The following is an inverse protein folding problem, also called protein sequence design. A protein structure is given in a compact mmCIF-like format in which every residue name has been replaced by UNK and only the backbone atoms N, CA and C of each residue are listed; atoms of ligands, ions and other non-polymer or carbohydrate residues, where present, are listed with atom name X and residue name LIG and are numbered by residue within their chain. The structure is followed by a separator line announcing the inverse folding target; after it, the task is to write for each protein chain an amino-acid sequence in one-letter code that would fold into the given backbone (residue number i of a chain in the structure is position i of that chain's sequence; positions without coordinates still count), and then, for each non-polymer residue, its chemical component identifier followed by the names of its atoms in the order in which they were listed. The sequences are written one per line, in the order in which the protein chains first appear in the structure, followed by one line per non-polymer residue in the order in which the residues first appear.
data_IF_700685874851
#
_entry.id   IF_700685874851
#
_cell.length_a   1.000
_cell.length_b   1.000
_cell.length_c   1.000
_cell.angle_alpha   90.00
_cell.angle_beta   90.00
_cell.angle_gamma   90.00
#
_symmetry.space_group_name_H-M   'P 1'
#
loop_
_entity.id
_entity.type
_entity.pdbx_description
1 polymer ?
#
# COMPACT_ATOMS: atom_id res chain seq x y z
N UNK A 1 -15.68 10.19 -10.94
CA UNK A 1 -17.12 10.38 -10.06
C UNK A 1 -16.79 9.41 -8.61
N UNK A 2 -15.21 9.08 -8.20
CA UNK A 2 -14.69 8.64 -7.36
C UNK A 2 -14.58 9.48 -6.12
N UNK A 3 -13.99 10.87 -6.52
CA UNK A 3 -14.40 12.18 -5.47
C UNK A 3 -15.38 12.67 -5.04
N UNK A 4 -16.72 11.77 -5.55
CA UNK A 4 -17.99 12.50 -4.96
C UNK A 4 -17.87 11.69 -4.31
N UNK A 5 -18.05 10.38 -3.68
CA UNK A 5 -18.41 9.27 -2.96
C UNK A 5 -17.10 8.83 -1.87
N UNK A 6 -16.38 10.08 -1.90
CA UNK A 6 -15.52 9.65 -0.91
C UNK A 6 -15.81 10.28 1.35
N UNK A 7 -17.25 10.99 1.11
CA UNK A 7 -17.70 11.19 2.43
C UNK A 7 -18.17 10.29 2.77
N UNK A 8 -19.25 9.22 1.59
CA UNK A 8 -20.17 7.71 2.38
C UNK A 8 -19.10 6.82 2.11
N UNK A 9 -18.21 6.79 1.83
CA UNK A 9 -16.57 5.76 1.81
C UNK A 9 -16.39 5.83 2.91
N UNK A 10 -15.84 6.91 3.28
CA UNK A 10 -14.88 6.92 4.03
C UNK A 10 -15.69 7.38 6.03
N UNK A 11 -17.07 6.86 5.36
CA UNK A 11 -18.24 7.15 7.05
C UNK A 11 -17.52 6.20 7.88
N UNK A 12 -17.09 6.25 9.32
CA UNK A 12 -16.72 5.35 10.29
C UNK A 12 -15.28 5.56 10.42
N UNK A 13 -14.54 6.57 9.46
CA UNK A 13 -13.22 5.97 9.58
C UNK A 13 -12.51 6.11 10.55
N UNK A 14 -12.85 7.50 11.35
CA UNK A 14 -12.51 7.76 12.44
C UNK A 14 -12.26 6.53 14.05
N UNK A 15 -13.08 5.74 13.49
CA UNK A 15 -13.14 4.97 14.99
C UNK A 15 -12.61 3.55 13.97
N UNK A 16 -12.30 3.20 12.97
CA UNK A 16 -11.46 2.18 12.42
C UNK A 16 -10.49 2.42 12.47
N UNK A 17 -9.43 1.04 12.84
CA UNK A 17 -7.96 0.96 12.71
C UNK A 17 -7.45 1.25 11.37
N UNK A 18 -6.11 1.66 11.02
CA UNK A 18 -5.81 2.26 10.14
C UNK A 18 -5.88 0.83 9.05
N UNK A 19 -5.60 -0.30 9.61
CA UNK A 19 -5.65 -1.61 8.68
C UNK A 19 -7.32 -2.02 8.21
N UNK A 20 -7.96 -1.74 8.70
CA UNK A 20 -9.28 -1.95 8.15
C UNK A 20 -9.68 -1.46 7.79
N UNK A 21 -9.30 -0.23 7.24
CA UNK A 21 -10.02 1.09 6.57
C UNK A 21 -10.47 0.43 5.28
N UNK A 22 -9.47 0.31 4.36
CA UNK A 22 -9.66 -0.75 3.18
C UNK A 22 -11.32 -1.98 3.17
N UNK A 23 -11.17 -2.66 3.97
CA UNK A 23 -12.71 -3.11 4.31
C UNK A 23 -13.73 -2.33 4.46
N UNK A 24 -13.34 -1.36 5.55
CA UNK A 24 -14.63 -0.38 5.92
C UNK A 24 -15.44 0.47 4.41
N UNK A 25 -14.05 0.72 3.62
CA UNK A 25 -14.72 1.59 2.33
C UNK A 25 -15.34 0.30 1.37
N UNK A 26 -14.90 -1.16 1.62
CA UNK A 26 -15.47 -1.92 0.69
C UNK A 26 -17.43 -2.37 0.97
N UNK A 27 -16.95 -2.62 2.20
CA UNK A 27 -18.39 -2.52 2.67
C UNK A 27 -19.55 -1.25 2.63
N UNK A 28 -18.88 -0.17 2.75
CA UNK A 28 -19.71 1.23 2.42
C UNK A 28 -19.90 1.23 1.12
N UNK A 29 -19.22 0.99 -0.24
CA UNK A 29 -19.01 0.85 -1.35
C UNK A 29 -20.81 -0.44 -1.84
N UNK A 30 -20.76 -1.52 -1.71
CA UNK A 30 -21.24 -2.62 -1.09
C UNK A 30 -22.55 -1.59 -0.79
N UNK A 31 -22.43 -1.19 0.61
CA UNK A 31 -23.94 -0.62 1.01
C UNK A 31 -24.51 0.42 0.20
N UNK A 32 -23.85 1.06 -0.56
CA UNK A 32 -23.94 2.21 -1.91
C UNK A 32 -24.81 1.58 -2.42
N UNK A 33 -24.13 0.72 -3.73
CA UNK A 33 -24.69 -0.26 -4.93
C UNK A 33 -26.05 -0.89 -4.59
N UNK A 34 -26.02 -1.51 -3.58
CA UNK A 34 -27.20 -2.29 -2.72
C UNK A 34 -28.39 -1.34 -2.43
N UNK A 35 -28.25 -0.57 -2.08
CA UNK A 35 -29.29 1.02 -1.80
C UNK A 35 -29.63 1.45 -2.89
N UNK A 36 -29.20 1.90 -3.99
CA UNK A 36 -29.09 2.22 -5.24
C UNK A 36 -29.65 0.99 -6.22
N UNK A 37 -29.08 0.30 -6.13
CA UNK A 37 -29.90 -0.66 -7.17
C UNK A 37 -31.49 -1.30 -6.38
N UNK A 38 -31.45 -1.40 -5.33
CA UNK A 38 -32.83 -1.54 -4.94
C UNK A 38 -33.94 -0.54 -5.03
N UNK A 39 -33.22 1.24 -4.70
CA UNK A 39 -34.47 2.09 -5.24
C UNK A 39 -34.78 1.96 -6.87
N UNK A 40 -33.26 1.97 -7.52
CA UNK A 40 -33.80 1.91 -8.78
C UNK A 40 -34.97 0.52 -9.22
N UNK A 41 -34.78 -0.41 -8.85
CA UNK A 41 -35.81 -1.56 -9.06
C UNK A 41 -37.32 -1.24 -8.54
N UNK A 42 -36.94 -0.72 -7.09
CA UNK A 42 -38.39 -0.28 -6.75
C UNK A 42 -39.01 1.07 -7.29
N UNK A 43 -38.03 1.94 -8.47
CA UNK A 43 -38.73 3.06 -9.02
C UNK A 43 -39.63 2.35 -10.46
N UNK A 44 -38.43 1.46 -11.11
CA UNK A 44 -38.87 0.46 -12.49
C UNK A 44 -40.17 0.44 -11.73
N UNK A 45 -40.46 -0.79 -10.74
CA UNK A 45 -41.81 -1.17 -10.15
C UNK A 45 -42.97 -0.52 -9.99
N UNK A 46 -42.59 0.90 -9.69
CA UNK A 46 -43.59 1.89 -9.72
C UNK A 46 -43.82 2.29 -11.17
N UNK A 47 -43.04 2.88 -11.64
CA UNK A 47 -43.03 3.83 -13.05
C UNK A 47 -43.37 2.81 -14.60
N UNK A 48 -43.08 1.79 -14.26
CA UNK A 48 -42.44 1.12 -15.83
C UNK A 48 -43.73 0.34 -15.55
N UNK A 49 -44.11 -0.14 -14.26
CA UNK A 49 -44.72 -1.71 -13.87
C UNK A 49 -45.87 -1.59 -13.61
N UNK A 50 -46.35 0.03 -13.51
CA UNK A 50 -47.57 0.25 -12.48
C UNK A 50 -47.93 -0.64 -10.93
N UNK A 51 -46.68 -1.33 -10.58
CA UNK A 51 -47.24 -1.75 -9.33
C UNK A 51 -46.71 -1.12 -8.00
N UNK A 52 -47.15 -0.29 -7.58
CA UNK A 52 -47.05 0.14 -5.96
C UNK A 52 -46.62 -0.82 -4.85
N UNK A 53 -47.57 -2.19 -4.91
CA UNK A 53 -46.99 -2.80 -3.96
C UNK A 53 -45.65 -3.46 -4.12
N UNK A 54 -45.28 -4.05 -5.21
CA UNK A 54 -44.28 -4.71 -5.60
C UNK A 54 -42.90 -3.63 -5.17
N UNK A 55 -42.60 -2.32 -5.73
CA UNK A 55 -42.40 -0.92 -5.62
C UNK A 55 -41.76 -0.97 -3.93
N UNK A 56 -43.01 -1.05 -3.19
CA UNK A 56 -42.73 -0.84 -1.82
C UNK A 56 -42.03 -1.73 -0.72
N UNK A 57 -42.48 -2.90 -1.48
CA UNK A 57 -41.98 -4.58 -0.89
C UNK A 57 -40.02 -4.52 -0.97
N UNK A 58 -40.16 -4.37 -2.35
CA UNK A 58 -38.55 -4.12 -2.64
C UNK A 58 -38.01 -2.93 -1.79
N UNK A 59 -38.91 -1.78 -1.85
CA UNK A 59 -37.93 -0.50 -1.49
C UNK A 59 -37.72 -0.62 0.21
N UNK A 60 -39.06 -1.45 0.59
CA UNK A 60 -37.95 -1.58 2.38
C UNK A 60 -36.55 -2.24 2.84
N UNK A 61 -36.36 -2.88 1.72
CA UNK A 61 -34.48 -3.79 1.69
C UNK A 61 -33.82 -2.53 1.61
N UNK A 62 -33.89 -1.56 0.79
CA UNK A 62 -33.23 -0.02 0.88
C UNK A 62 -33.27 0.39 2.57
N UNK A 63 -34.18 0.48 2.76
CA UNK A 63 -33.80 0.64 4.18
C UNK A 63 -33.06 0.33 5.55
N UNK A 64 -33.14 -1.66 5.30
CA UNK A 64 -32.44 -2.33 5.72
C UNK A 64 -30.60 -2.55 5.60
N UNK A 65 -30.35 -2.01 3.48
CA UNK A 65 -28.93 -1.52 3.82
C UNK A 65 -28.84 -0.30 4.29
N UNK A 66 -29.34 0.84 4.18
CA UNK A 66 -29.22 2.00 4.86
C UNK A 66 -28.39 1.67 6.40
N UNK A 67 -29.09 0.86 7.48
CA UNK A 67 -28.71 0.29 8.71
C UNK A 67 -27.34 0.35 8.82
N UNK A 68 -26.28 -0.51 7.32
CA UNK A 68 -25.10 -0.86 7.36
C UNK A 68 -24.14 0.37 7.35
N UNK A 69 -24.50 1.67 6.69
CA UNK A 69 -23.95 2.85 7.14
C UNK A 69 -24.19 3.01 8.73
N UNK A 70 -25.15 3.00 9.88
CA UNK A 70 -25.12 3.14 10.50
C UNK A 70 -24.21 2.31 11.63
N UNK A 71 -23.97 0.68 11.24
CA UNK A 71 -22.97 -0.21 11.86
C UNK A 71 -21.08 0.45 11.73
N UNK A 72 -21.42 0.74 10.07
CA UNK A 72 -19.77 0.91 10.20
C UNK A 72 -19.38 2.23 10.44
N UNK A 73 -20.60 3.12 10.55
CA UNK A 73 -19.99 4.85 11.83
C UNK A 73 -20.26 4.20 12.76
N UNK A 74 -20.95 3.57 13.70
CA UNK A 74 -20.08 3.24 14.95
C UNK A 74 -19.47 2.31 15.19
N UNK A 75 -18.30 2.18 14.49
CA UNK A 75 -17.20 1.05 14.26
C UNK A 75 -17.63 -0.20 14.51
N UNK A 76 -18.78 -0.50 13.79
CA UNK A 76 -19.22 -2.17 14.41
C UNK A 76 -18.91 -2.88 13.18
N UNK A 77 -17.81 -2.73 12.46
CA UNK A 77 -17.11 -3.48 11.34
C UNK A 77 -17.73 -5.03 10.83
N UNK A 78 -17.72 -5.85 12.22
CA UNK A 78 -17.73 -7.33 11.64
C UNK A 78 -19.42 -7.21 11.42
N UNK A 79 -20.09 -7.14 12.35
CA UNK A 79 -21.31 -7.06 12.18
C UNK A 79 -22.24 -6.13 10.60
N UNK A 80 -21.34 -5.28 10.14
CA UNK A 80 -21.60 -4.99 9.08
C UNK A 80 -21.20 -5.49 7.74
N UNK A 81 -20.11 -6.25 8.10
CA UNK A 81 -19.76 -7.61 6.88
C UNK A 81 -20.34 -8.43 6.86
N UNK A 82 -21.37 -9.32 7.82
CA UNK A 82 -22.43 -10.05 7.88
C UNK A 82 -23.92 -9.91 7.42
N UNK A 83 -23.94 -8.51 7.95
CA UNK A 83 -25.32 -7.60 7.88
C UNK A 83 -25.78 -7.58 6.29
N UNK A 84 -25.08 -6.96 5.32
CA UNK A 84 -25.23 -6.59 4.19
C UNK A 84 -25.44 -7.86 2.67
N UNK A 85 -25.20 -9.49 3.57
CA UNK A 85 -24.93 -10.44 3.06
C UNK A 85 -26.44 -11.05 2.77
N UNK A 86 -26.26 -11.23 4.46
CA UNK A 86 -28.04 -11.72 5.08
C UNK A 86 -28.93 -10.84 4.44
N UNK A 87 -29.13 -9.85 3.91
CA UNK A 87 -30.07 -9.04 3.51
C UNK A 87 -30.31 -8.77 2.35
N UNK A 88 -29.05 -9.19 1.36
CA UNK A 88 -28.65 -9.46 -0.04
C UNK A 88 -29.50 -11.01 -0.33
N UNK A 89 -29.13 -11.84 0.34
CA UNK A 89 -29.60 -12.87 0.36
C UNK A 89 -31.38 -13.08 0.55
N UNK A 90 -31.28 -12.20 1.86
CA UNK A 90 -33.00 -12.43 1.78
C UNK A 90 -33.81 -11.72 0.50
N UNK A 91 -33.31 -10.63 0.17
CA UNK A 91 -33.79 -10.09 -1.02
C UNK A 91 -34.03 -10.63 -2.02
N UNK A 92 -32.96 -11.23 -2.43
CA UNK A 92 -33.01 -12.53 -3.46
C UNK A 92 -33.66 -13.85 -3.08
N UNK A 93 -33.88 -13.70 -2.31
CA UNK A 93 -34.94 -15.18 -2.42
C UNK A 93 -36.11 -14.75 -2.53
N UNK A 94 -36.84 -13.30 -1.71
CA UNK A 94 -37.83 -13.09 -1.27
C UNK A 94 -38.70 -12.27 -2.82
N UNK A 95 -37.95 -11.49 -3.74
CA UNK A 95 -37.94 -11.25 -4.93
C UNK A 95 -39.13 -12.66 -5.94
N UNK A 96 -38.31 -13.60 -6.28
CA UNK A 96 -38.88 -14.57 -7.20
C UNK A 96 -39.57 -15.05 -6.34
N UNK A 97 -39.91 -15.48 -5.46
CA UNK A 97 -40.92 -16.23 -4.65
C UNK A 97 -42.56 -15.33 -4.35
N UNK A 98 -42.34 -13.88 -4.15
CA UNK A 98 -43.33 -13.35 -3.68
C UNK A 98 -43.89 -12.20 -4.43
N UNK A 99 -42.74 -11.92 -5.44
CA UNK A 99 -43.14 -10.27 -5.73
C UNK A 99 -43.10 -10.57 -7.44
N UNK A 100 -42.23 -10.99 -8.45
CA UNK A 100 -41.80 -11.57 -9.67
C UNK A 100 -42.25 -12.70 -10.15
N UNK A 101 -42.72 -12.74 -11.51
CA UNK A 101 -42.43 -13.80 -12.07
C UNK A 101 -41.47 -14.23 -12.64
N UNK A 102 -41.11 -16.25 -12.98
CA UNK A 102 -39.99 -16.74 -13.16
C UNK A 102 -39.20 -16.14 -14.31
N UNK A 103 -39.72 -15.22 -15.42
CA UNK A 103 -39.00 -14.53 -16.54
C UNK A 103 -38.02 -13.69 -15.65
N UNK A 104 -38.34 -12.93 -14.62
CA UNK A 104 -37.40 -11.84 -14.28
C UNK A 104 -35.75 -11.46 -13.59
N UNK A 105 -35.56 -13.20 -13.17
CA UNK A 105 -34.43 -13.99 -13.28
C UNK A 105 -33.59 -12.70 -11.91
N UNK A 106 -34.48 -11.94 -10.97
CA UNK A 106 -33.29 -11.40 -9.97
C UNK A 106 -32.41 -12.35 -9.51
N UNK A 107 -32.71 -12.97 -8.98
CA UNK A 107 -31.68 -14.26 -8.49
C UNK A 107 -30.38 -14.51 -9.20
N UNK A 108 -30.29 -14.21 -10.42
CA UNK A 108 -28.93 -13.78 -11.51
C UNK A 108 -27.99 -13.13 -10.48
N UNK A 109 -28.00 -12.06 -9.74
CA UNK A 109 -27.37 -10.95 -8.75
C UNK A 109 -26.67 -11.92 -7.64
N UNK A 110 -26.82 -12.90 -7.16
CA UNK A 110 -25.92 -13.85 -6.28
C UNK A 110 -24.84 -14.67 -7.35
N UNK A 111 -24.34 -14.36 -8.45
CA UNK A 111 -23.59 -14.59 -8.93
C UNK A 111 -22.30 -13.42 -8.76
N UNK A 112 -22.25 -12.24 -8.03
CA UNK A 112 -21.72 -11.45 -7.72
C UNK A 112 -20.95 -11.20 -6.53
N UNK A 113 -21.68 -12.38 -5.22
CA UNK A 113 -21.28 -12.45 -4.60
C UNK A 113 -20.05 -13.14 -3.99
N UNK A 114 -19.34 -14.07 -4.96
CA UNK A 114 -18.16 -14.59 -4.31
C UNK A 114 -17.46 -13.36 -4.68
N UNK A 115 -17.00 -12.59 -5.99
CA UNK A 115 -16.65 -11.18 -6.00
C UNK A 115 -16.69 -10.44 -4.80
N UNK A 116 -18.09 -10.37 -4.62
CA UNK A 116 -18.36 -9.23 -3.61
C UNK A 116 -17.32 -9.45 -1.54
N UNK A 117 -17.20 -11.12 -1.30
CA UNK A 117 -16.99 -11.22 -0.34
C UNK A 117 -15.55 -11.49 -0.34
N UNK A 118 -14.92 -11.78 -1.43
CA UNK A 118 -13.18 -11.68 -1.61
C UNK A 118 -12.87 -10.00 -1.34
N UNK A 119 -13.41 -9.10 -1.53
CA UNK A 119 -13.27 -8.16 -1.52
C UNK A 119 -13.31 -7.13 0.12
N UNK A 120 -14.41 -8.24 0.78
CA UNK A 120 -14.65 -7.63 1.99
C UNK A 120 -14.47 -7.94 3.16
N UNK A 121 -13.67 -9.57 3.25
CA UNK A 121 -13.08 -10.60 4.12
C UNK A 121 -11.30 -10.69 3.76
N UNK A 122 -10.86 -10.57 4.63
CA UNK A 122 -9.43 -10.93 5.19
C UNK A 122 -8.94 -12.10 4.10
N UNK A 123 -8.35 -12.36 3.24
CA UNK A 123 -7.77 -13.17 2.39
C UNK A 123 -7.37 -14.79 3.64
N UNK A 124 -7.19 -13.96 4.70
CA UNK A 124 -7.06 -14.71 6.46
C UNK A 124 -8.18 -15.78 6.31
N UNK A 125 -9.06 -15.01 5.75
CA UNK A 125 -10.53 -15.66 6.86
C UNK A 125 -11.45 -16.40 5.58
N UNK A 126 -10.71 -17.62 5.61
CA UNK A 126 -11.16 -18.73 4.28
C UNK A 126 -12.82 -18.67 4.49
N UNK A 127 -13.01 -19.08 5.90
CA UNK A 127 -14.60 -19.61 5.91
C UNK A 127 -15.60 -18.92 5.71
N UNK A 128 -15.48 -17.54 6.25
CA UNK A 128 -17.09 -16.56 5.19
C UNK A 128 -16.47 -16.60 3.85
N UNK A 129 -15.62 -16.54 3.27
CA UNK A 129 -15.45 -16.32 1.39
C UNK A 129 -16.23 -17.57 1.16
N UNK A 130 -15.69 -19.03 1.52
CA UNK A 130 -16.29 -20.01 0.75
C UNK A 130 -17.84 -20.04 0.97
N UNK A 131 -17.80 -19.96 2.36
CA UNK A 131 -19.17 -20.24 3.10
C UNK A 131 -19.97 -19.37 2.71
N UNK A 132 -20.04 -17.95 2.55
CA UNK A 132 -21.37 -17.16 2.03
C UNK A 132 -21.03 -17.68 0.05
N UNK A 133 -20.14 -17.50 -0.43
CA UNK A 133 -20.34 -17.98 -1.85
C UNK A 133 -20.86 -19.02 -2.08
N UNK A 134 -21.08 -19.98 -1.00
CA UNK A 134 -21.53 -21.64 -1.51
C UNK A 134 -23.01 -20.93 -0.85
N UNK A 135 -22.81 -20.53 0.36
CA UNK A 135 -24.90 -20.29 0.40
C UNK A 135 -24.87 -19.61 -1.00
N UNK A 136 -24.92 -18.24 -1.32
CA UNK A 136 -25.47 -18.15 -2.46
C UNK A 136 -25.53 -18.47 -4.01
N UNK A 137 -24.52 -19.69 -3.94
CA UNK A 137 -24.85 -20.56 -5.13
C UNK A 137 -26.34 -20.85 -4.51
N UNK A 138 -26.31 -21.87 -3.65
CA UNK A 138 -27.43 -22.79 -3.26
C UNK A 138 -28.96 -21.79 -2.85
N UNK A 139 -28.77 -20.76 -2.45
CA UNK A 139 -29.89 -19.87 -3.01
C UNK A 139 -30.34 -19.70 -4.01
N UNK A 140 -29.45 -19.73 -5.21
CA UNK A 140 -29.67 -19.37 -6.83
C UNK A 140 -30.77 -20.65 -7.15
N UNK A 141 -29.98 -21.78 -6.87
CA UNK A 141 -30.41 -22.74 -7.57
C UNK A 141 -31.88 -23.07 -6.57
N UNK A 142 -32.02 -22.62 -5.27
CA UNK A 142 -32.95 -23.16 -4.56
C UNK A 142 -34.09 -22.01 -5.22
N UNK A 143 -33.91 -20.54 -5.36
CA UNK A 143 -34.79 -19.54 -6.46
C UNK A 143 -35.34 -20.15 -7.71
N UNK A 144 -34.46 -21.06 -7.89
CA UNK A 144 -35.04 -21.38 -9.43
C UNK A 144 -35.82 -22.80 -9.91
N UNK A 145 -35.61 -23.34 -8.35
CA UNK A 145 -36.08 -24.63 -8.30
C UNK A 145 -38.07 -24.56 -7.87
N UNK A 146 -38.26 -23.27 -6.81
CA UNK A 146 -39.28 -23.19 -6.36
C UNK A 146 -40.21 -22.18 -6.77
N UNK A 147 -41.32 -22.94 -7.42
CA UNK A 147 -42.69 -21.96 -7.65
C UNK A 147 -42.77 -20.78 -7.16
N UNK A 148 -43.24 -19.85 -8.13
CA UNK A 148 -43.21 -18.45 -7.66
C UNK A 148 -45.14 -18.79 -6.87
N UNK A 149 -45.39 -18.30 -5.95
CA UNK A 149 -46.29 -18.51 -5.07
C UNK A 149 -47.31 -16.93 -5.39
N UNK A 150 -48.17 -17.33 -6.09
CA UNK A 150 -48.85 -16.62 -7.10
C UNK A 150 -47.95 -14.55 -6.97
N UNK A 151 -47.47 -14.64 -7.97
CA UNK A 151 -46.46 -13.56 -7.80
C UNK A 151 -46.83 -12.34 -8.33
N UNK A 152 -46.59 -11.20 -7.19
CA UNK A 152 -47.56 -9.67 -7.38
C UNK A 152 -46.90 -9.02 -8.76
N UNK A 153 -46.07 -9.41 -9.71
CA UNK A 153 -46.20 -9.03 -10.62
C UNK A 153 -45.86 -10.07 -11.70
N UNK A 154 -46.33 -10.48 -12.30
CA UNK A 154 -47.10 -10.95 -13.24
C UNK A 154 -46.84 -10.66 -14.69
N UNK A 155 -45.27 -10.57 -15.30
CA UNK A 155 -44.73 -10.11 -16.29
C UNK A 155 -44.37 -11.16 -17.51
N UNK A 156 -45.03 -10.81 -18.24
CA UNK A 156 -44.88 -11.91 -19.96
C UNK A 156 -44.49 -11.28 -20.81
N UNK A 157 -43.87 -11.87 -22.04
CA UNK A 157 -43.66 -11.18 -23.36
C UNK A 157 -42.63 -10.61 -23.16
N UNK A 158 -42.53 -9.45 -24.30
CA UNK A 158 -41.15 -8.60 -24.23
C UNK A 158 -40.81 -7.25 -22.90
N UNK A 159 -41.97 -7.31 -22.02
CA UNK A 159 -41.87 -6.42 -21.03
C UNK A 159 -40.68 -7.62 -19.92
N UNK A 160 -40.94 -8.85 -19.63
CA UNK A 160 -40.23 -10.07 -19.10
C UNK A 160 -38.54 -9.84 -19.74
N UNK A 161 -38.63 -10.03 -20.91
CA UNK A 161 -37.06 -9.74 -21.56
C UNK A 161 -36.40 -8.86 -21.28
N UNK A 162 -37.34 -7.43 -21.24
CA UNK A 162 -36.29 -6.05 -20.99
C UNK A 162 -36.05 -6.07 -19.69
N UNK A 163 -36.67 -6.49 -18.52
CA UNK A 163 -36.41 -6.88 -17.10
C UNK A 163 -34.98 -7.55 -16.74
N UNK A 164 -34.98 -8.74 -17.52
CA UNK A 164 -33.87 -9.61 -17.82
C UNK A 164 -32.66 -8.55 -18.00
N UNK A 165 -32.85 -8.35 -18.96
CA UNK A 165 -31.76 -7.45 -19.66
C UNK A 165 -31.16 -6.49 -18.81
N UNK A 166 -31.66 -6.12 -17.90
CA UNK A 166 -32.10 -5.07 -17.00
C UNK A 166 -31.06 -5.25 -15.94
N UNK A 167 -31.16 -6.92 -15.26
CA UNK A 167 -30.46 -7.07 -14.13
C UNK A 167 -29.03 -7.92 -14.51
N UNK A 168 -29.26 -8.43 -16.26
CA UNK A 168 -27.86 -8.16 -16.54
C UNK A 168 -27.00 -7.19 -16.67
N UNK A 169 -27.42 -6.14 -17.04
CA UNK A 169 -26.80 -4.60 -17.29
C UNK A 169 -26.31 -4.47 -15.55
N UNK A 170 -27.51 -4.58 -14.53
CA UNK A 170 -26.81 -4.42 -13.74
C UNK A 170 -25.91 -5.06 -12.81
N UNK A 171 -25.93 -6.45 -13.19
CA UNK A 171 -25.13 -7.36 -12.93
C UNK A 171 -23.49 -7.45 -13.44
N UNK A 172 -23.44 -6.74 -14.57
CA UNK A 172 -22.16 -6.47 -15.52
C UNK A 172 -21.33 -5.11 -14.45
N UNK A 173 -22.71 -4.23 -14.49
CA UNK A 173 -22.05 -2.92 -14.13
C UNK A 173 -21.95 -3.20 -12.71
N UNK A 174 -22.35 -3.50 -11.89
CA UNK A 174 -21.86 -4.10 -10.38
C UNK A 174 -20.13 -5.06 -9.93
N UNK A 175 -20.33 -5.57 -11.40
CA UNK A 175 -18.96 -6.47 -11.23
C UNK A 175 -17.82 -5.70 -11.85
N UNK A 176 -18.15 -4.70 -12.94
CA UNK A 176 -17.09 -3.47 -13.19
C UNK A 176 -16.74 -3.16 -12.02
N UNK A 177 -17.65 -2.10 -11.18
CA UNK A 177 -17.43 -1.11 -10.55
C UNK A 177 -16.65 -1.93 -9.27
N UNK A 178 -17.13 -2.91 -8.81
CA UNK A 178 -16.51 -3.52 -7.63
C UNK A 178 -14.66 -3.71 -7.91
N UNK A 179 -14.43 -4.20 -9.50
CA UNK A 179 -13.02 -4.91 -9.97
C UNK A 179 -12.49 -3.59 -10.47
N UNK A 180 -13.07 -2.12 -10.45
CA UNK A 180 -12.11 -0.99 -10.57
C UNK A 180 -11.82 -0.76 -9.17
N UNK A 181 -12.68 -0.30 -8.54
CA UNK A 181 -12.58 0.05 -7.30
C UNK A 181 -11.48 -1.04 -6.62
N UNK A 182 -11.47 -1.91 -6.85
CA UNK A 182 -10.58 -3.03 -6.28
C UNK A 182 -8.80 -2.44 -6.79
N UNK A 183 -8.76 -2.64 -8.10
CA UNK A 183 -7.65 -2.08 -8.62
C UNK A 183 -7.03 -0.69 -8.46
N UNK A 184 -7.86 0.12 -8.11
CA UNK A 184 -7.43 1.23 -7.65
C UNK A 184 -6.80 1.37 -6.32
N UNK A 185 -7.63 0.18 -5.24
CA UNK A 185 -7.32 0.16 -3.98
C UNK A 185 -5.98 -0.66 -4.03
N UNK A 186 -5.79 -1.57 -4.86
CA UNK A 186 -4.08 -2.61 -4.90
C UNK A 186 -3.43 -1.83 -5.36
N UNK A 187 -3.55 -0.84 -6.34
CA UNK A 187 -2.58 0.01 -6.51
C UNK A 187 -2.05 1.62 -5.86
N UNK A 188 -2.68 1.75 -5.24
CA UNK A 188 -2.67 2.48 -3.65
C UNK A 188 -2.14 1.92 -2.76
N UNK A 189 -2.18 0.76 -2.23
CA UNK A 189 -1.51 -0.18 -1.50
C UNK A 189 0.12 -0.46 -1.72
N UNK A 190 0.30 -0.70 -3.19
CA UNK A 190 1.80 -0.69 -4.03
C UNK A 190 2.34 0.41 -3.67
N UNK A 191 1.96 1.35 -4.35
CA UNK A 191 2.79 2.69 -3.97
C UNK A 191 2.92 3.30 -2.96
N UNK A 192 2.08 3.18 -2.16
CA UNK A 192 2.69 3.07 -0.93
C UNK A 192 3.58 2.05 0.12
N UNK A 193 3.41 0.75 -0.71
CA UNK A 193 4.63 -0.16 -0.13
C UNK A 193 6.11 -0.12 -0.63
N UNK A 194 5.68 0.75 -2.17
CA UNK A 194 7.18 1.48 -2.80
C UNK A 194 7.74 2.21 -2.68
N UNK A 195 6.91 3.04 -2.01
CA UNK A 195 7.53 4.21 -1.14
C UNK A 195 8.57 3.38 0.43
N UNK A 196 8.06 2.58 1.14
CA UNK A 196 8.68 2.18 1.94
C UNK A 196 9.89 1.10 1.60
N UNK A 197 9.97 0.24 0.26
CA UNK A 197 10.88 -0.61 -0.18
C UNK A 197 12.01 0.13 -1.11
N UNK A 198 12.03 1.61 -1.43
CA UNK A 198 13.39 2.67 -1.89
C UNK A 198 13.69 4.05 -0.87
N UNK A 199 12.85 4.14 -0.22
CA UNK A 199 13.53 5.81 0.40
C UNK A 199 13.14 4.86 2.22
N UNK A 200 14.04 5.68 3.11
CA UNK A 200 14.06 5.67 4.53
C UNK A 200 13.22 6.83 5.15
N UNK A 201 12.18 6.45 5.70
CA UNK A 201 11.00 7.03 5.98
C UNK A 201 11.05 8.41 6.72
N UNK A 202 12.56 8.47 7.68
CA UNK A 202 12.70 9.41 8.44
C UNK A 202 13.65 10.54 7.45
N UNK A 203 14.48 10.32 6.73
CA UNK A 203 15.30 11.18 6.06
C UNK A 203 14.84 11.37 4.22
N UNK A 204 14.00 10.84 4.03
CA UNK A 204 13.75 10.85 2.71
C UNK A 204 15.17 10.55 1.38
N UNK A 205 15.60 9.89 2.01
CA UNK A 205 17.52 9.04 1.15
C UNK A 205 16.35 8.15 0.81
N UNK A 206 17.62 7.37 0.30
CA UNK A 206 17.61 5.81 -0.51
C UNK A 206 17.82 4.80 0.83
N UNK A 207 16.69 4.06 1.15
CA UNK A 207 16.96 3.02 2.34
C UNK A 207 18.17 2.03 1.99
N UNK A 208 18.21 1.11 2.77
CA UNK A 208 19.40 -0.16 2.63
C UNK A 208 19.32 -0.74 1.35
N UNK A 209 18.50 -1.32 1.00
CA UNK A 209 17.83 -2.02 0.31
C UNK A 209 17.98 -1.76 -1.24
N UNK A 210 17.50 -0.07 -1.51
CA UNK A 210 17.64 0.66 -2.70
C UNK A 210 19.02 0.62 -3.15
N UNK A 211 19.79 1.44 -1.99
CA UNK A 211 20.93 1.83 -2.07
C UNK A 211 22.23 0.99 -2.36
N UNK A 212 22.22 -0.63 -1.90
CA UNK A 212 23.03 -1.53 -2.59
C UNK A 212 22.91 -2.04 -4.05
N UNK A 213 21.38 -1.83 -4.14
CA UNK A 213 21.15 -2.12 -6.10
C UNK A 213 21.22 -1.07 -6.72
N UNK A 214 20.67 -0.05 -6.30
CA UNK A 214 21.83 1.63 -6.87
C UNK A 214 23.31 1.12 -7.16
N UNK A 215 24.05 0.85 -6.15
CA UNK A 215 25.63 0.88 -6.17
C UNK A 215 25.80 -0.15 -7.42
N UNK A 216 25.36 -1.59 -7.22
CA UNK A 216 25.54 -2.38 -8.36
C UNK A 216 24.90 -1.90 -9.76
N UNK A 217 23.71 -1.57 -9.91
CA UNK A 217 23.40 -1.17 -10.75
C UNK A 217 24.52 0.06 -11.77
N UNK A 218 25.39 1.18 -11.18
CA UNK A 218 26.30 1.82 -11.27
C UNK A 218 27.61 1.31 -11.69
N UNK A 219 27.59 0.02 -10.88
CA UNK A 219 29.08 -0.55 -10.83
C UNK A 219 29.18 -1.18 -12.16
N UNK A 220 27.86 -2.07 -12.80
CA UNK A 220 28.19 -2.58 -14.12
C UNK A 220 28.42 -1.40 -14.88
N UNK A 221 27.34 -0.43 -15.28
CA UNK A 221 27.27 0.85 -15.72
C UNK A 221 28.55 1.20 -16.06
N UNK A 222 29.42 1.56 -14.77
CA UNK A 222 31.08 2.12 -14.61
C UNK A 222 31.69 1.46 -15.04
N UNK A 223 31.58 0.08 -15.18
CA UNK A 223 32.78 -0.68 -15.85
C UNK A 223 32.56 -1.00 -17.23
N UNK A 224 31.39 -1.56 -17.91
CA UNK A 224 30.62 -1.10 -19.39
C UNK A 224 31.80 0.54 -19.99
N UNK A 225 31.18 0.98 -19.31
CA UNK A 225 31.97 2.71 -19.87
C UNK A 225 33.59 2.58 -19.60
N UNK A 226 34.21 1.75 -18.88
CA UNK A 226 35.95 2.10 -18.53
C UNK A 226 35.88 3.69 -17.60
N UNK A 227 35.08 3.67 -16.40
CA UNK A 227 35.05 5.00 -16.03
C UNK A 227 34.87 4.30 -14.65
N UNK A 228 35.61 5.08 -13.24
CA UNK A 228 35.76 4.85 -12.29
C UNK A 228 34.20 4.92 -11.50
N UNK A 229 33.28 4.21 -10.48
CA UNK A 229 33.19 4.47 -9.37
C UNK A 229 33.39 4.46 -8.08
N UNK A 230 33.37 5.96 -7.46
CA UNK A 230 33.64 5.83 -6.10
C UNK A 230 32.43 5.74 -5.12
N UNK A 231 32.60 5.00 -4.05
CA UNK A 231 31.58 4.91 -2.99
C UNK A 231 32.51 5.91 -1.67
N UNK A 232 31.09 6.72 -0.59
CA UNK A 232 31.84 7.10 0.50
C UNK A 232 30.55 6.72 1.34
N UNK A 233 31.13 6.66 2.15
CA UNK A 233 30.79 5.98 3.52
C UNK A 233 30.71 7.20 4.56
N UNK A 234 29.73 7.28 5.38
CA UNK A 234 29.27 8.80 6.52
C UNK A 234 29.16 7.69 7.65
N UNK A 235 29.84 7.85 9.10
CA UNK A 235 29.05 7.79 10.06
C UNK A 235 29.00 8.95 10.65
N UNK A 236 28.24 9.05 11.30
CA UNK A 236 28.09 10.38 12.70
C UNK A 236 28.90 9.95 13.58
N UNK A 237 30.02 10.36 14.31
CA UNK A 237 30.24 10.83 15.16
C UNK A 237 29.97 10.73 16.44
N UNK A 238 29.50 9.61 17.64
CA UNK A 238 29.31 9.75 18.92
C UNK A 238 27.92 10.15 18.85
N UNK A 239 26.91 9.49 18.19
CA UNK A 239 25.42 10.13 17.46
C UNK A 239 24.58 9.24 18.86
N UNK A 240 24.82 8.09 19.48
CA UNK A 240 24.16 7.39 20.69
C UNK A 240 24.57 8.26 21.52
N UNK A 241 25.17 9.09 21.75
CA UNK A 241 25.49 9.97 22.87
C UNK A 241 24.82 11.64 23.07
N UNK A 242 24.24 11.35 21.54
CA UNK A 242 23.37 12.53 21.04
C UNK A 242 22.12 12.36 21.38
N UNK A 243 21.57 11.07 21.54
CA UNK A 243 20.63 10.03 21.29
C UNK A 243 20.40 9.99 22.97
N UNK A 244 21.17 9.21 24.02
CA UNK A 244 21.24 9.86 25.07
C UNK A 244 21.01 11.27 26.09
N UNK A 245 21.74 11.91 25.70
CA UNK A 245 21.80 13.16 26.25
C UNK A 245 20.51 14.24 25.99
N UNK A 246 20.65 14.16 24.75
CA UNK A 246 18.89 15.08 24.17
C UNK A 246 17.53 14.06 23.36
N UNK A 247 17.72 12.70 23.72
CA UNK A 247 16.32 11.80 23.34
C UNK A 247 16.44 11.28 22.04
N UNK A 248 15.87 11.15 21.46
CA UNK A 248 16.15 10.07 20.20
C UNK A 248 15.23 11.10 19.06
N UNK A 249 14.10 11.91 19.28
CA UNK A 249 13.59 13.10 18.51
C UNK A 249 14.67 13.96 18.33
N UNK A 250 15.27 14.58 19.16
CA UNK A 250 16.73 15.11 18.48
C UNK A 250 17.71 14.59 17.46
N UNK A 251 18.11 13.10 18.10
CA UNK A 251 18.41 12.20 17.02
C UNK A 251 18.22 12.13 15.43
N UNK A 252 17.18 11.99 15.44
CA UNK A 252 15.94 11.99 14.36
C UNK A 252 16.48 13.43 13.20
N UNK A 253 16.10 14.68 14.14
CA UNK A 253 16.36 15.52 13.80
C UNK A 253 18.02 15.65 13.23
N UNK A 254 18.76 15.39 13.89
CA UNK A 254 20.19 15.07 13.78
C UNK A 254 20.50 14.59 12.51
N UNK A 255 19.68 13.34 12.08
CA UNK A 255 19.49 12.72 10.68
C UNK A 255 18.90 13.10 9.74
N UNK A 256 17.95 13.85 9.66
CA UNK A 256 17.46 15.03 8.95
C UNK A 256 18.02 15.73 8.39
N UNK A 257 19.06 16.62 9.04
CA UNK A 257 19.41 17.68 8.68
C UNK A 257 20.80 17.26 8.03
N UNK A 258 21.48 16.15 8.08
CA UNK A 258 22.49 15.49 7.61
C UNK A 258 22.32 15.20 6.08
N UNK A 259 20.69 14.54 6.44
CA UNK A 259 19.99 14.13 4.93
C UNK A 259 20.56 15.39 3.69
N UNK A 260 19.89 16.69 4.32
CA UNK A 260 19.24 17.81 3.79
C UNK A 260 20.65 18.58 3.40
N UNK A 261 22.04 18.44 4.45
CA UNK A 261 23.10 19.09 4.22
C UNK A 261 23.85 18.09 3.40
N UNK A 262 23.39 16.80 2.57
CA UNK A 262 24.17 15.89 1.76
C UNK A 262 23.68 16.65 0.57
N UNK A 263 22.17 16.58 0.50
CA UNK A 263 21.84 17.24 -0.85
C UNK A 263 21.85 18.36 -1.11
N UNK A 264 22.31 19.51 -0.13
CA UNK A 264 22.89 21.11 -0.47
C UNK A 264 24.43 20.80 -0.95
N UNK A 265 25.13 19.60 -0.70
CA UNK A 265 26.81 19.73 -0.88
C UNK A 265 27.17 18.87 -2.04
N UNK A 266 25.96 17.94 -2.41
CA UNK A 266 26.25 17.47 -3.91
C UNK A 266 25.25 17.45 -4.80
N UNK A 267 25.42 17.23 -6.15
CA UNK A 267 24.76 17.93 -7.75
C UNK A 267 23.29 16.95 -7.06
N UNK A 268 22.15 17.48 -7.39
CA UNK A 268 21.13 16.60 -7.94
C UNK A 268 20.89 15.34 -7.94
N UNK A 269 21.59 14.87 -9.03
CA UNK A 269 21.65 13.82 -9.65
C UNK A 269 22.82 12.63 -8.38
N UNK A 270 23.17 13.12 -7.39
CA UNK A 270 23.91 11.82 -7.16
C UNK A 270 23.45 11.05 -5.92
N UNK A 271 23.33 9.71 -6.17
CA UNK A 271 22.40 8.99 -5.17
C UNK A 271 22.97 8.96 -3.80
N UNK A 272 22.36 9.62 -2.74
CA UNK A 272 22.51 9.31 -1.64
C UNK A 272 21.45 8.45 -0.24
N UNK A 273 21.87 7.23 -0.03
CA UNK A 273 21.03 6.57 1.22
C UNK A 273 21.64 6.24 2.26
N UNK A 274 20.61 5.79 2.88
CA UNK A 274 21.15 5.85 4.89
C UNK A 274 20.82 4.18 4.56
N UNK A 275 22.16 4.03 5.13
CA UNK A 275 22.70 2.23 5.27
C UNK A 275 22.09 1.37 6.28
N UNK A 276 22.36 2.12 7.57
CA UNK A 276 21.44 1.73 8.71
C UNK A 276 21.86 3.23 9.75
N UNK A 277 21.30 3.27 10.82
CA UNK A 277 21.33 3.89 11.78
C UNK A 277 21.69 5.16 11.79
N UNK A 278 23.14 5.74 12.10
CA UNK A 278 23.53 6.93 11.81
C UNK A 278 24.83 7.04 10.61
N UNK A 279 24.61 5.99 9.74
CA UNK A 279 25.29 5.91 8.50
C UNK A 279 24.45 5.71 6.76
N UNK A 280 25.59 6.97 6.06
CA UNK A 280 24.87 7.60 4.89
C UNK A 280 26.34 6.97 3.85
N UNK A 281 25.70 6.73 2.68
CA UNK A 281 26.16 6.24 1.89
C UNK A 281 26.22 7.28 0.47
N UNK A 282 27.16 8.14 -0.13
CA UNK A 282 26.86 8.52 -1.46
C UNK A 282 27.96 7.60 -2.49
N UNK A 283 27.32 7.80 -3.28
CA UNK A 283 27.35 6.86 -4.73
C UNK A 283 28.19 8.14 -5.70
N UNK A 284 29.06 7.97 -6.28
CA UNK A 284 30.08 8.88 -7.06
C UNK A 284 30.53 8.43 -8.85
N UNK A 285 29.57 8.72 -9.43
CA UNK A 285 29.66 7.91 -10.81
C UNK A 285 30.83 9.06 -11.50
N UNK A 286 31.80 8.44 -12.42
CA UNK A 286 32.75 8.61 -13.21
C UNK A 286 33.83 9.61 -12.27
N UNK A 287 34.02 8.96 -10.80
CA UNK A 287 35.05 9.61 -9.99
C UNK A 287 36.14 8.87 -9.24
N UNK A 288 37.12 9.32 -10.08
CA UNK A 288 38.29 8.79 -9.53
C UNK A 288 38.60 9.20 -8.07
N UNK A 289 40.01 8.25 -7.51
CA UNK A 289 39.48 8.41 -6.08
C UNK A 289 40.50 9.45 -5.67
N UNK A 290 40.65 10.68 -6.11
CA UNK A 290 41.50 12.14 -6.25
C UNK A 290 40.00 12.49 -5.91
N UNK A 291 39.01 13.19 -6.50
CA UNK A 291 38.16 13.56 -6.47
C UNK A 291 36.85 12.84 -5.66
N UNK A 292 36.79 11.73 -5.13
CA UNK A 292 36.46 10.93 -4.53
C UNK A 292 36.84 11.34 -3.13
N UNK A 293 38.21 11.59 -2.93
CA UNK A 293 39.02 12.26 -2.10
C UNK A 293 38.09 13.86 -1.19
N UNK A 294 38.70 14.41 -2.31
CA UNK A 294 37.68 16.14 -2.51
C UNK A 294 36.72 15.83 -2.64
N UNK A 295 35.76 15.35 -2.61
CA UNK A 295 34.08 15.18 -1.91
C UNK A 295 34.14 15.11 -0.95
N UNK A 296 34.37 14.06 -0.57
CA UNK A 296 34.92 13.23 1.16
C UNK A 296 35.22 14.48 2.48
N UNK A 297 36.12 14.94 1.61
CA UNK A 297 36.81 16.39 2.16
C UNK A 297 36.02 17.53 2.86
N UNK A 298 34.91 17.86 1.46
CA UNK A 298 34.09 18.88 1.64
C UNK A 298 32.78 18.50 2.50
N UNK A 299 31.97 17.03 2.38
CA UNK A 299 31.46 16.26 3.52
C UNK A 299 31.86 17.06 4.88
N UNK A 300 32.89 16.50 4.73
CA UNK A 300 33.50 16.29 6.37
C UNK A 300 33.54 17.59 6.87
N UNK A 301 33.97 18.74 6.18
CA UNK A 301 34.28 20.02 6.44
C UNK A 301 32.66 20.74 6.91
N UNK A 302 31.19 20.32 6.00
CA UNK A 302 30.68 20.94 6.09
C UNK A 302 29.52 20.23 7.26
N UNK A 303 29.77 18.91 7.25
CA UNK A 303 29.74 18.48 8.81
C UNK A 303 29.98 18.95 9.86
N UNK A 304 30.77 19.01 10.00
CA UNK A 304 31.80 19.92 10.77
C UNK A 304 31.69 20.86 11.62
N UNK A 305 30.99 22.30 10.32
CA UNK A 305 30.50 23.66 10.65
C UNK A 305 29.10 23.40 10.64
N UNK A 306 28.28 22.36 10.19
CA UNK A 306 26.91 22.68 10.64
C UNK A 306 26.88 22.59 11.93
N UNK A 307 25.45 23.72 12.54
CA UNK A 307 25.17 23.38 14.16
C UNK A 307 23.84 23.44 13.94
N UNK A 308 23.51 22.42 14.30
CA UNK A 308 21.47 22.29 14.27
C UNK A 308 21.20 22.90 16.18
N UNK A 309 20.44 23.63 15.55
CA UNK A 309 20.32 24.77 16.96
C UNK A 309 18.64 23.95 16.87
N UNK A 310 18.48 23.39 18.26
CA UNK A 310 16.85 22.48 18.72
C UNK A 310 16.43 23.56 20.05
N UNK A 311 15.60 24.17 20.31
CA UNK A 311 15.12 24.45 21.44
C UNK A 311 15.94 25.33 22.38
N UNK A 312 16.68 25.71 21.77
CA UNK A 312 17.93 26.51 22.67
C UNK A 312 19.25 26.13 22.83
N UNK A 313 19.33 24.91 22.34
CA UNK A 313 20.12 23.80 22.36
C UNK A 313 21.59 23.81 21.05
N UNK A 314 22.39 24.31 20.93
CA UNK A 314 23.22 23.79 19.66
C UNK A 314 23.80 22.34 20.09
N UNK A 315 23.67 21.50 18.54
CA UNK A 315 24.44 20.65 18.77
C UNK A 315 25.38 20.23 17.66
N UNK A 316 26.61 20.12 18.26
CA UNK A 316 27.52 19.93 17.25
C UNK A 316 28.10 18.68 17.06
N UNK A 317 28.60 18.33 16.11
CA UNK A 317 28.89 16.85 15.93
C UNK A 317 29.91 16.65 14.42
N UNK A 318 30.78 15.49 14.54
CA UNK A 318 31.68 15.14 13.28
C UNK A 318 31.39 13.88 13.18
N UNK A 319 32.10 13.63 12.03
CA UNK A 319 31.69 12.66 10.80
C UNK A 319 33.10 11.72 10.38
N UNK A 320 33.05 10.14 10.77
CA UNK A 320 33.61 9.67 10.03
C UNK A 320 34.08 9.12 8.62
N UNK A 321 34.45 9.35 7.70
CA UNK A 321 34.27 8.99 6.40
C UNK A 321 35.21 7.87 6.03
N UNK A 322 34.70 6.34 5.28
CA UNK A 322 35.00 5.62 4.64
C UNK A 322 35.02 6.08 3.17
N UNK A 323 36.03 5.58 2.07
CA UNK A 323 36.18 6.26 0.69
C UNK A 323 37.02 4.98 -0.07
N UNK A 324 36.60 4.42 -1.08
CA UNK A 324 36.72 3.67 -1.68
C UNK A 324 36.55 3.76 -3.43
N UNK A 325 37.05 3.24 -4.35
CA UNK A 325 37.41 3.53 -5.68
C UNK A 325 37.22 1.63 -6.48
N UNK A 326 36.16 1.81 -7.72
CA UNK A 326 36.30 0.61 -7.89
C UNK A 326 37.99 0.56 -9.27
N UNK A 327 38.31 -0.64 -8.71
CA UNK A 327 39.27 -1.34 -9.35
C UNK A 327 38.72 -2.60 -10.18
N UNK A 328 39.34 -3.16 -10.72
CA UNK A 328 39.46 -4.21 -12.02
C UNK A 328 38.95 -5.98 -10.84
N UNK A 329 39.45 -5.55 -9.72
CA UNK A 329 39.57 -6.42 -8.87
C UNK A 329 37.90 -6.78 -8.43
N UNK A 330 37.51 -5.93 -8.43
CA UNK A 330 35.60 -5.54 -7.96
C UNK A 330 34.96 -6.72 -8.38
N UNK A 331 34.04 -7.40 -7.87
CA UNK A 331 32.94 -8.09 -8.75
C UNK A 331 31.18 -7.63 -8.23
N UNK A 332 31.03 -6.52 -7.61
CA UNK A 332 30.04 -5.62 -7.44
C UNK A 332 30.55 -4.25 -6.81
N UNK A 333 29.11 -3.43 -7.16
CA UNK A 333 29.25 -2.34 -6.41
C UNK A 333 28.72 -2.82 -4.57
N UNK A 334 27.45 -3.40 -4.29
CA UNK A 334 27.59 -3.72 -2.81
C UNK A 334 28.71 -4.02 -2.28
N UNK A 335 29.50 -5.09 -2.62
CA UNK A 335 30.77 -4.72 -2.24
C UNK A 335 31.92 -3.85 -2.09
N UNK A 336 31.51 -3.06 -2.67
CA UNK A 336 32.38 -1.82 -2.51
C UNK A 336 31.85 -0.40 -1.20
N UNK A 337 30.55 -0.57 -1.44
CA UNK A 337 29.43 -0.41 0.00
C UNK A 337 30.18 -0.79 1.35
N UNK A 338 30.54 -1.91 1.19
CA UNK A 338 31.06 -2.69 2.57
C UNK A 338 32.04 -2.34 2.59
N UNK A 339 33.09 -2.18 1.60
CA UNK A 339 34.49 -1.96 1.46
C UNK A 339 34.66 -0.33 2.39
N UNK A 340 33.71 0.95 2.06
CA UNK A 340 33.55 1.83 2.43
C UNK A 340 33.08 1.80 4.00
N UNK A 341 31.80 0.76 4.23
CA UNK A 341 31.94 1.10 5.41
C UNK A 341 32.82 0.24 6.29
N UNK A 342 33.94 -0.31 5.91
CA UNK A 342 34.75 -0.75 6.66
C UNK A 342 35.67 0.33 6.92
N UNK A 343 35.88 0.74 5.74
CA UNK A 343 37.08 1.88 5.96
C UNK A 343 36.59 2.81 7.19
N UNK A 344 35.36 3.68 7.06
CA UNK A 344 35.15 4.15 8.47
C UNK A 344 35.23 3.69 9.62
N UNK A 345 34.98 2.71 9.68
CA UNK A 345 35.13 1.77 11.05
C UNK A 345 36.97 1.57 11.61
N UNK A 346 37.69 1.65 10.36
CA UNK A 346 38.98 2.25 10.49
C UNK A 346 39.25 3.83 10.66
N UNK A 347 38.68 4.65 10.39
CA UNK A 347 38.49 5.87 10.75
C UNK A 347 38.35 6.22 12.42
N UNK A 348 37.34 5.60 12.75
CA UNK A 348 36.95 5.80 14.14
C UNK A 348 37.77 5.34 14.76
N UNK A 349 38.32 4.12 14.48
CA UNK A 349 39.72 3.65 15.41
C UNK A 349 41.08 4.14 15.50
N UNK A 350 40.88 5.28 14.68
CA UNK A 350 42.18 6.15 14.55
C UNK A 350 41.78 7.71 14.68
N UNK A 351 40.94 7.92 15.59
CA UNK A 351 40.21 8.87 16.61
C UNK A 351 39.09 10.05 16.18
N UNK A 352 38.73 9.03 15.30
CA UNK A 352 37.38 9.76 14.37
C UNK A 352 37.42 10.82 14.18
N UNK A 353 36.43 12.12 12.86
CA UNK A 353 36.78 12.61 12.51
C UNK A 353 37.66 12.96 11.44
N UNK A 354 37.72 11.74 10.59
CA UNK A 354 38.50 11.32 10.00
C UNK A 354 38.28 10.80 8.65
N UNK A 355 39.08 10.79 7.43
CA UNK A 355 38.56 9.90 6.23
C UNK A 355 39.69 8.57 6.12
N UNK A 356 39.15 7.79 6.10
CA UNK A 356 40.01 6.32 5.48
C UNK A 356 39.83 6.17 4.16
N UNK A 357 40.95 6.35 3.43
CA UNK A 357 40.89 5.21 2.19
C UNK A 357 40.86 3.49 2.06
N UNK A 358 40.06 2.92 1.62
CA UNK A 358 40.25 1.14 1.40
C UNK A 358 40.55 1.31 -0.07
N UNK A 359 41.16 0.19 -0.03
CA UNK A 359 40.96 -0.45 -1.85
C UNK A 359 40.45 -1.71 -1.82
N UNK A 360 39.40 -2.07 -2.42
CA UNK A 360 38.78 -3.53 -2.76
C UNK A 360 39.70 -4.37 -2.64
N UNK A 361 40.15 -5.67 -1.97
CA UNK A 361 40.68 -6.40 -1.73
C UNK A 361 40.07 -7.41 -2.50
N UNK A 362 40.97 -8.47 -2.96
CA UNK A 362 40.08 -9.72 -3.30
C UNK A 362 39.62 -10.77 -2.83
N UNK A 363 38.65 -11.01 -2.70
CA UNK A 363 37.54 -11.86 -1.81
C UNK A 363 37.33 -13.10 -2.82
N UNK A 364 37.54 -13.59 -3.04
CA UNK A 364 36.93 -14.79 -3.51
C UNK A 364 35.22 -14.76 -3.24
N UNK A 365 34.27 -15.07 -3.73
CA UNK A 365 32.95 -14.76 -3.40
C UNK A 365 32.68 -15.98 -2.73
N UNK A 366 32.11 -16.04 -0.89
CA UNK A 366 31.19 -16.91 -0.70
C UNK A 366 30.17 -16.44 0.06
N UNK A 367 29.25 -17.12 -1.27
CA UNK A 367 27.85 -16.88 -0.91
C UNK A 367 27.45 -17.35 0.43
N UNK A 368 27.23 -16.71 1.58
CA UNK A 368 26.76 -17.09 2.80
C UNK A 368 24.84 -17.46 2.45
N UNK A 369 24.85 -18.27 1.97
CA UNK A 369 23.27 -18.57 2.06
C UNK A 369 22.81 -18.58 3.60
N UNK A 370 22.13 -17.19 4.22
CA UNK A 370 21.53 -17.67 5.39
C UNK A 370 20.40 -17.98 5.37
N UNK A 371 20.19 -19.00 5.04
CA UNK A 371 18.71 -19.67 5.83
C UNK A 371 17.95 -19.05 6.44
N UNK A 372 17.01 -18.45 6.96
CA UNK A 372 16.38 -18.06 7.68
C UNK A 372 15.51 -19.38 8.02
N UNK A 373 15.62 -19.93 9.69
CA UNK A 373 15.24 -21.34 10.39
C UNK A 373 13.67 -21.20 10.18
N UNK A 374 13.27 -22.24 9.99
CA UNK A 374 11.28 -22.30 9.88
C UNK A 374 10.86 -22.34 11.43
N UNK A 375 10.25 -21.93 12.02
CA UNK A 375 8.96 -22.24 12.80
C UNK A 375 8.11 -22.10 12.58
#
# INVERSE_FOLDING_TARGET
MINSLNPILNMGITRCDKLQVHHLRMVNLLACLCTGGTLLFSALFWFAFGSATAALLNGLFAVLYIITFVLTREGILWIAKYWIFIIFFLQQLFLPLFVLSDNFETELLLLVVPTAVVLVFDPKARFPRYGLSLIAIFLLFLAKTLPASDPVLGLTGTNAQAAYLCVILILVLASVALTDFYLVDLHNIDEQSRKLVHEDLLTGTANSQSLYNQADELFFQSRRRNTPLSIIAINLDDFSQINEMHGRQTGDQVLIHIADLLREQLPAETPIGRLHADTFVVLLENSPANKAMNVAEQIKLAIGRSVLLLDNTAVKRTASLGVTTSSDACISGAKLVDTANTAVNHAKKRGKNKIQALLPKNFTCFYRNESYPPS
#
